data_IF_741137260671
#
_entry.id   IF_741137260671
#
_cell.length_a   1.000
_cell.length_b   1.000
_cell.length_c   1.000
_cell.angle_alpha   90.00
_cell.angle_beta   90.00
_cell.angle_gamma   90.00
#
_symmetry.space_group_name_H-M   'P 1'
#
loop_
_entity.id
_entity.type
_entity.pdbx_description
1 polymer ?
#
# COMPACT_ATOMS: atom_id res chain seq x y z
N UNK A 1 16.21 -3.06 10.26
CA UNK A 1 16.46 -3.03 8.93
C UNK A 1 15.78 -1.97 8.45
N UNK A 2 17.01 -1.04 7.99
CA UNK A 2 16.38 0.44 7.39
C UNK A 2 15.87 0.04 6.35
N UNK A 3 14.18 -0.02 5.69
CA UNK A 3 14.46 0.57 4.94
C UNK A 3 14.76 1.56 3.81
N UNK A 4 14.94 1.25 2.78
CA UNK A 4 15.31 2.24 1.85
C UNK A 4 14.53 2.95 1.43
N UNK A 5 13.40 2.89 0.95
CA UNK A 5 12.26 3.59 1.01
C UNK A 5 11.40 4.04 1.38
N UNK A 6 10.39 4.99 0.65
CA UNK A 6 9.79 6.33 0.87
C UNK A 6 7.95 5.43 1.36
N UNK A 7 7.32 5.51 2.69
CA UNK A 7 6.52 5.36 2.98
C UNK A 7 5.18 6.09 2.97
N UNK A 8 4.18 5.24 2.42
CA UNK A 8 2.73 6.45 2.38
C UNK A 8 2.04 5.27 3.26
N UNK A 9 0.87 5.79 4.33
CA UNK A 9 0.02 5.09 5.14
C UNK A 9 -0.68 5.58 5.32
N UNK A 10 -1.74 4.47 4.78
CA UNK A 10 -3.48 4.43 4.63
C UNK A 10 -3.94 4.16 6.35
N UNK A 11 -4.92 3.91 6.45
CA UNK A 11 -5.66 3.71 7.62
C UNK A 11 -6.77 3.39 7.53
N UNK A 12 -7.24 1.99 6.76
CA UNK A 12 -8.70 1.54 6.18
C UNK A 12 -9.86 0.44 7.07
N UNK A 13 -10.92 1.10 7.64
CA UNK A 13 -11.75 0.52 7.80
C UNK A 13 -12.44 -0.89 7.47
N UNK A 14 -12.35 -1.85 7.91
CA UNK A 14 -12.96 -3.20 7.25
C UNK A 14 -11.46 -4.18 6.15
N UNK A 15 -11.36 -5.31 5.65
CA UNK A 15 -10.74 -5.51 4.97
C UNK A 15 -10.31 -4.76 3.53
N UNK A 16 -8.80 -5.04 3.20
CA UNK A 16 -8.56 -4.08 1.90
C UNK A 16 -8.16 -4.86 0.91
N UNK A 17 -9.64 -6.17 0.53
CA UNK A 17 -9.19 -6.66 -0.33
C UNK A 17 -9.84 -6.24 -1.35
N UNK A 18 -10.94 -5.07 -1.65
CA UNK A 18 -11.40 -4.59 -2.74
C UNK A 18 -10.49 -3.52 -3.27
N UNK A 19 -9.80 -2.78 -2.06
CA UNK A 19 -8.86 -1.92 -2.48
C UNK A 19 -7.52 -2.30 -3.41
N UNK A 20 -7.22 -3.50 -2.83
CA UNK A 20 -6.32 -4.39 -3.25
C UNK A 20 -6.30 -5.09 -4.99
N UNK A 21 -8.03 -5.50 -5.11
CA UNK A 21 -8.30 -5.82 -6.65
C UNK A 21 -8.39 -4.76 -7.25
N UNK A 22 -8.79 -3.28 -6.83
CA UNK A 22 -8.71 -2.08 -7.62
C UNK A 22 -7.55 -1.90 -7.92
N UNK A 23 -6.62 -1.54 -7.61
CA UNK A 23 -4.75 -1.71 -7.45
C UNK A 23 -4.32 -2.22 -8.22
N UNK A 24 -4.46 -3.65 -8.07
CA UNK A 24 -4.16 -4.81 -8.89
C UNK A 24 -4.47 -4.26 -10.03
N UNK A 25 -5.81 -4.15 -10.65
CA UNK A 25 -6.99 -3.92 -12.23
C UNK A 25 -5.66 -2.78 -12.15
N UNK A 26 -5.65 -1.35 -12.33
CA UNK A 26 -4.77 -0.44 -12.21
C UNK A 26 -3.26 -0.29 -12.66
N UNK A 27 -2.93 -1.20 -12.04
CA UNK A 27 -1.27 -1.52 -12.19
C UNK A 27 -1.09 -2.28 -13.40
N UNK A 28 -2.01 -2.99 -14.18
CA UNK A 28 -1.95 -3.79 -15.01
C UNK A 28 -2.61 -3.15 -16.47
N UNK A 29 -3.05 -1.78 -16.07
CA UNK A 29 -2.99 -1.29 -17.62
C UNK A 29 -1.29 -0.57 -18.04
N UNK A 30 -0.72 -0.21 -16.52
CA UNK A 30 0.68 -0.37 -16.75
C UNK A 30 1.44 -0.78 -17.08
N UNK A 31 1.54 -2.05 -16.64
CA UNK A 31 2.56 -3.50 -16.30
C UNK A 31 1.35 -4.54 -16.33
N UNK A 32 0.70 -4.93 -17.63
CA UNK A 32 -0.04 -5.85 -17.87
C UNK A 32 0.35 -7.47 -17.59
N UNK A 33 1.66 -7.67 -17.03
CA UNK A 33 1.93 -8.88 -16.90
C UNK A 33 3.16 -8.84 -15.86
N UNK A 34 2.90 -7.86 -14.47
CA UNK A 34 3.24 -7.76 -13.54
C UNK A 34 3.42 -8.71 -12.65
N UNK A 35 4.63 -9.20 -12.01
CA UNK A 35 4.48 -9.97 -10.76
C UNK A 35 4.66 -9.99 -9.39
N UNK A 36 3.69 -10.52 -8.79
CA UNK A 36 2.77 -10.36 -7.58
C UNK A 36 3.60 -11.18 -6.50
N UNK A 37 4.76 -11.16 -5.58
CA UNK A 37 5.34 -11.84 -4.91
C UNK A 37 5.88 -12.97 -5.59
N UNK A 38 7.09 -12.33 -6.69
CA UNK A 38 7.16 -13.20 -7.62
C UNK A 38 7.20 -14.00 -8.75
N UNK A 39 5.77 -13.93 -8.92
CA UNK A 39 4.25 -14.65 -9.55
C UNK A 39 3.63 -13.66 -10.38
N UNK A 40 2.76 -14.26 -11.35
CA UNK A 40 2.19 -13.62 -12.10
C UNK A 40 1.33 -13.12 -11.13
N UNK A 41 0.36 -12.13 -11.24
CA UNK A 41 -0.19 -11.26 -10.47
C UNK A 41 -1.59 -11.99 -10.97
N UNK A 42 -2.13 -12.51 -11.63
CA UNK A 42 -3.66 -12.84 -11.70
C UNK A 42 -3.80 -14.54 -10.65
N UNK A 43 -2.75 -14.66 -10.28
CA UNK A 43 -2.68 -15.39 -9.58
C UNK A 43 -2.91 -15.54 -8.00
N UNK A 44 -2.83 -13.88 -7.65
CA UNK A 44 -3.58 -14.10 -6.46
C UNK A 44 -4.41 -13.67 -6.15
N UNK A 45 -5.08 -14.44 -4.79
CA UNK A 45 -6.56 -14.01 -4.56
C UNK A 45 -6.39 -13.35 -3.43
N UNK A 46 -6.92 -11.58 -3.31
CA UNK A 46 -7.35 -10.78 -2.71
C UNK A 46 -8.60 -10.45 -1.93
N UNK A 47 -9.21 -11.52 -2.20
CA UNK A 47 -10.73 -12.01 -1.51
C UNK A 47 -10.32 -13.13 -0.17
N UNK A 48 -9.11 -13.13 0.12
CA UNK A 48 -8.66 -14.27 1.06
C UNK A 48 -7.65 -13.56 2.22
N UNK A 49 -7.85 -12.07 2.12
CA UNK A 49 -7.33 -11.25 3.20
C UNK A 49 -8.72 -10.83 3.75
N UNK A 50 -8.53 -11.16 5.18
CA UNK A 50 -9.20 -11.25 6.21
C UNK A 50 -9.08 -10.41 7.53
N UNK A 51 -10.05 -9.74 8.04
CA UNK A 51 -9.80 -10.03 9.33
C UNK A 51 -10.28 -11.25 10.01
N UNK A 52 -8.96 -11.97 10.81
CA UNK A 52 -8.82 -13.10 11.53
C UNK A 52 -9.39 -12.34 12.56
N UNK A 53 -10.82 -12.85 13.08
CA UNK A 53 -11.43 -12.60 14.29
C UNK A 53 -11.08 -13.52 15.56
N UNK A 54 -9.93 -14.66 15.38
CA UNK A 54 -9.32 -15.03 16.31
C UNK A 54 -7.80 -14.80 16.54
N UNK A 55 -7.31 -14.91 15.06
CA UNK A 55 -6.11 -14.44 15.13
C UNK A 55 -4.98 -13.48 16.16
N UNK A 56 -4.00 -14.43 16.41
CA UNK A 56 -3.04 -13.91 17.02
C UNK A 56 -2.75 -12.36 16.48
N UNK A 57 -1.91 -11.22 17.00
CA UNK A 57 -1.68 -9.99 16.68
C UNK A 57 -1.00 -9.84 15.29
N UNK A 58 -1.02 -10.38 14.39
CA UNK A 58 -0.68 -10.86 13.18
C UNK A 58 0.70 -10.12 12.53
N UNK A 59 1.72 -10.79 12.33
CA UNK A 59 2.87 -10.29 11.69
C UNK A 59 2.70 -9.37 10.81
N UNK A 60 3.44 -8.33 10.26
CA UNK A 60 2.99 -7.32 9.00
C UNK A 60 3.01 -8.38 7.57
N UNK A 61 2.04 -8.34 7.14
CA UNK A 61 2.19 -9.40 5.94
C UNK A 61 2.63 -8.08 4.33
N UNK A 62 3.47 -8.82 3.53
CA UNK A 62 3.83 -8.11 2.72
C UNK A 62 3.38 -8.67 1.07
N UNK A 63 2.74 -7.81 0.58
CA UNK A 63 2.78 -7.93 -1.37
C UNK A 63 4.18 -6.95 -1.94
N UNK A 64 4.46 -7.71 -2.56
CA UNK A 64 5.94 -6.85 -3.22
C UNK A 64 5.39 -7.08 -5.36
N UNK A 65 5.75 -6.20 -5.41
CA UNK A 65 5.30 -5.96 -7.02
C UNK A 65 6.79 -5.06 -7.70
N UNK A 66 6.50 -6.02 -9.39
CA UNK A 66 7.44 -5.64 -9.85
C UNK A 66 7.22 -5.98 -11.53
N UNK A 67 7.46 -5.28 -12.29
CA UNK A 67 7.21 -4.80 -13.77
C UNK A 67 7.72 -6.42 -14.32
N UNK A 68 8.68 -7.02 -14.24
CA UNK A 68 9.34 -8.46 -14.85
C UNK A 68 10.22 -8.55 -13.75
N UNK A 69 10.48 -10.22 -14.87
CA UNK A 69 11.59 -10.48 -13.89
C UNK A 69 12.91 -9.96 -13.46
N UNK A 70 12.94 -9.28 -14.60
CA UNK A 70 14.29 -8.07 -15.00
C UNK A 70 14.42 -7.40 -13.39
N UNK A 71 13.02 -6.50 -12.97
CA UNK A 71 12.82 -5.74 -12.16
C UNK A 71 13.06 -6.56 -10.52
N UNK A 72 12.75 -7.83 -10.74
CA UNK A 72 13.00 -9.07 -8.97
C UNK A 72 14.45 -8.63 -9.06
N UNK A 73 14.70 -9.27 -10.12
CA UNK A 73 16.49 -9.56 -9.88
C UNK A 73 16.99 -8.47 -9.69
N UNK A 74 16.89 -7.21 -10.04
CA UNK A 74 17.07 -6.40 -9.88
C UNK A 74 17.32 -5.61 -8.46
N UNK A 75 15.54 -6.20 -7.72
CA UNK A 75 15.83 -5.94 -6.44
C UNK A 75 16.37 -6.37 -5.53
N UNK A 76 16.36 -7.70 -5.89
CA UNK A 76 17.49 -8.72 -4.74
C UNK A 76 18.79 -7.89 -4.82
N UNK A 77 19.60 -7.31 -5.65
CA UNK A 77 20.44 -6.64 -5.52
C UNK A 77 20.69 -4.97 -5.12
N UNK A 78 19.39 -4.33 -5.27
CA UNK A 78 19.33 -2.88 -5.41
C UNK A 78 18.46 -2.36 -4.03
N UNK A 79 17.98 -3.57 -3.74
CA UNK A 79 16.58 -2.88 -3.11
C UNK A 79 15.75 -1.84 -3.67
N UNK A 80 15.11 -0.83 -2.55
CA UNK A 80 13.90 0.10 -2.77
C UNK A 80 14.96 0.96 -4.20
N UNK A 81 15.40 0.57 -5.00
CA UNK A 81 16.03 1.65 -6.27
C UNK A 81 15.22 1.69 -7.74
N UNK A 82 15.26 2.94 -7.84
CA UNK A 82 15.00 3.51 -9.67
C UNK A 82 16.14 2.42 -10.73
N UNK A 83 15.65 1.52 -11.06
CA UNK A 83 15.97 1.03 -12.97
C UNK A 83 16.43 2.20 -13.59
N UNK A 84 17.04 2.03 -14.98
CA UNK A 84 17.44 2.86 -16.05
C UNK A 84 16.43 3.85 -16.83
N UNK A 85 15.18 2.92 -16.53
CA UNK A 85 13.66 3.60 -17.12
C UNK A 85 13.42 4.51 -16.41
N UNK A 86 13.78 4.94 -15.32
CA UNK A 86 12.78 5.75 -13.77
C UNK A 86 11.89 4.73 -13.23
N UNK A 87 11.67 3.43 -13.59
CA UNK A 87 10.85 2.45 -13.10
C UNK A 87 11.56 1.45 -12.02
N UNK A 88 10.88 1.16 -10.60
CA UNK A 88 11.32 0.15 -9.81
C UNK A 88 10.42 -0.74 -8.96
N UNK A 89 11.70 -1.61 -7.91
CA UNK A 89 10.13 -2.21 -7.26
C UNK A 89 9.21 -1.72 -6.35
N UNK A 90 8.31 -2.09 -5.81
CA UNK A 90 7.87 -1.77 -4.73
C UNK A 90 7.09 -2.57 -3.86
N UNK A 91 6.54 -2.21 -2.58
CA UNK A 91 6.13 -3.12 -1.23
C UNK A 91 5.04 -2.55 -0.91
N UNK A 92 3.54 -3.57 -0.62
CA UNK A 92 2.95 -2.67 0.02
C UNK A 92 2.37 -3.30 1.70
N UNK A 93 2.82 -3.41 2.83
CA UNK A 93 2.48 -3.49 3.77
C UNK A 93 1.22 -3.31 4.20
N UNK A 94 0.24 -4.58 4.75
CA UNK A 94 -0.30 -4.58 5.25
C UNK A 94 -0.29 -5.46 6.77
N UNK A 95 -1.36 -5.09 7.80
CA UNK A 95 -1.45 -5.60 9.42
C UNK A 95 -2.96 -5.40 9.63
N UNK A 96 -3.62 -6.16 10.17
CA UNK A 96 -5.08 -6.12 10.79
C UNK A 96 -4.79 -5.31 12.22
N UNK A 97 -5.53 -4.58 12.55
CA UNK A 97 -5.04 -3.90 14.16
C UNK A 97 -6.67 -3.80 14.62
N UNK A 98 -6.99 -3.67 16.02
CA UNK A 98 -8.09 -3.63 16.61
C UNK A 98 -7.71 -2.70 17.46
N UNK A 99 -8.95 -1.33 17.41
CA UNK A 99 -9.19 -0.17 18.33
C UNK A 99 -7.91 0.98 17.60
N UNK A 100 -8.15 1.55 17.08
CA UNK A 100 -7.09 2.20 16.44
C UNK A 100 -8.01 3.48 16.76
N UNK A 101 -7.05 4.94 17.21
CA UNK A 101 -7.33 5.93 17.71
C UNK A 101 -6.76 7.56 17.04
N UNK A 102 -6.83 8.12 16.35
CA UNK A 102 -6.30 9.35 15.65
C UNK A 102 -6.70 9.87 16.41
N UNK A 103 -5.58 10.96 17.10
CA UNK A 103 -6.22 12.61 17.59
C UNK A 103 -5.72 13.38 16.83
N UNK A 104 -6.73 13.92 16.71
CA UNK A 104 -6.65 15.52 15.38
C UNK A 104 -6.69 16.67 16.58
N UNK A 105 -5.02 17.04 16.54
CA UNK A 105 -4.96 18.42 17.12
C UNK A 105 -5.06 19.90 16.53
N UNK A 106 -4.94 19.77 15.54
CA UNK A 106 -5.17 21.02 14.35
C UNK A 106 -5.60 20.46 13.48
N UNK A 107 -6.48 21.36 12.51
CA UNK A 107 -7.57 21.40 11.56
C UNK A 107 -6.96 19.99 10.58
N UNK A 108 -7.84 19.44 10.19
CA UNK A 108 -7.84 18.55 9.01
C UNK A 108 -8.80 18.41 8.35
N UNK A 109 -8.69 18.49 7.03
CA UNK A 109 -9.23 19.22 6.00
C UNK A 109 -9.69 17.70 5.73
N UNK A 110 -11.17 17.49 6.12
CA UNK A 110 -12.09 15.94 5.92
C UNK A 110 -13.01 16.44 4.72
N UNK A 111 -13.00 15.63 3.72
CA UNK A 111 -13.61 15.78 2.84
C UNK A 111 -15.46 15.65 2.71
N UNK A 112 -15.68 15.81 3.88
CA UNK A 112 -17.08 15.50 4.48
C UNK A 112 -17.93 17.66 4.66
N UNK A 113 -17.00 18.25 4.82
CA UNK A 113 -16.91 19.43 4.70
C UNK A 113 -16.81 20.12 7.01
N UNK A 114 -16.86 19.01 7.63
CA UNK A 114 -16.79 19.27 8.62
C UNK A 114 -15.52 19.42 8.85
N UNK A 115 -15.23 20.79 9.96
CA UNK A 115 -14.07 20.89 10.61
C UNK A 115 -14.00 20.59 11.39
N UNK A 116 -12.79 19.38 12.04
CA UNK A 116 -12.40 19.14 13.24
C UNK A 116 -11.06 19.36 14.01
N UNK A 117 -11.78 20.05 15.33
CA UNK A 117 -10.41 20.45 16.20
C UNK A 117 -11.00 19.74 17.59
N UNK A 118 -9.72 19.18 18.09
CA UNK A 118 -9.38 18.35 19.08
C UNK A 118 -10.59 17.46 18.88
N UNK A 119 -10.43 16.23 18.13
CA UNK A 119 -11.37 15.61 18.29
C UNK A 119 -10.50 13.84 17.76
N UNK A 120 -11.35 13.10 18.07
CA UNK A 120 -10.69 11.53 18.15
C UNK A 120 -11.69 10.68 16.67
N UNK A 121 -10.85 10.46 15.70
CA UNK A 121 -11.35 9.14 14.81
C UNK A 121 -11.26 8.04 15.44
N UNK A 122 -12.07 7.21 15.94
CA UNK A 122 -12.10 5.69 16.48
C UNK A 122 -12.70 4.89 14.99
N UNK A 123 -11.51 3.91 14.60
CA UNK A 123 -11.48 2.64 13.87
C UNK A 123 -11.76 1.69 14.76
N UNK A 124 -12.92 0.97 15.43
CA UNK A 124 -12.89 -0.05 15.75
C UNK A 124 -11.86 -1.43 15.33
N UNK A 125 -12.18 -1.49 14.13
CA UNK A 125 -11.13 -3.01 12.98
C UNK A 125 -10.72 -2.32 12.18
N UNK A 126 -9.77 -2.65 11.35
CA UNK A 126 -9.35 -2.27 10.09
C UNK A 126 -7.98 -2.88 9.37
N UNK A 127 -7.35 -2.44 8.86
CA UNK A 127 -5.86 -2.37 8.06
C UNK A 127 -5.37 -0.96 8.88
N UNK A 128 -3.80 -1.32 8.92
CA UNK A 128 -2.86 -0.34 8.59
C UNK A 128 -2.60 -0.96 7.52
N UNK A 129 -2.34 0.02 5.96
CA UNK A 129 -1.09 -0.30 4.89
C UNK A 129 -0.36 0.89 4.75
N UNK A 130 0.39 0.23 4.47
CA UNK A 130 1.91 1.01 4.02
C UNK A 130 2.34 0.53 2.70
N UNK A 131 2.66 1.46 1.94
CA UNK A 131 3.01 1.64 0.99
C UNK A 131 4.59 2.14 0.40
N UNK A 132 5.69 1.18 0.48
CA UNK A 132 6.94 1.60 0.43
C UNK A 132 7.38 1.82 -1.30
N UNK A 133 7.62 2.59 -1.81
CA UNK A 133 8.22 3.14 -3.38
C UNK A 133 9.97 3.48 -3.00
N UNK A 134 10.44 3.24 -4.09
CA UNK A 134 11.77 4.04 -4.11
C UNK A 134 12.15 5.01 -3.99
N UNK A 135 11.21 5.98 -4.25
CA UNK A 135 11.70 7.55 -4.32
C UNK A 135 10.51 8.14 -3.43
N UNK A 136 10.79 9.55 -3.37
CA UNK A 136 9.98 10.27 -2.35
C UNK A 136 8.67 10.55 -3.95
N UNK A 137 7.34 9.75 -3.46
CA UNK A 137 6.36 10.46 -4.41
C UNK A 137 5.76 11.62 -4.45
N UNK A 138 6.55 12.35 -3.78
CA UNK A 138 5.97 14.09 -3.75
C UNK A 138 6.89 14.96 -5.01
N UNK A 139 8.03 14.31 -5.37
CA UNK A 139 9.10 14.83 -6.54
C UNK A 139 9.11 13.51 -7.56
N UNK A 140 9.07 12.26 -7.01
CA UNK A 140 9.22 11.09 -8.35
C UNK A 140 8.47 10.82 -9.34
N UNK A 141 7.99 10.88 -10.38
CA UNK A 141 6.97 10.63 -11.16
C UNK A 141 6.57 8.95 -11.18
N UNK A 142 7.84 8.39 -10.73
CA UNK A 142 7.16 6.98 -11.02
C UNK A 142 6.13 6.68 -9.61
N UNK A 143 7.18 7.08 -8.19
CA UNK A 143 6.65 6.60 -7.52
C UNK A 143 5.40 7.50 -6.76
N UNK A 144 5.03 8.84 -6.89
CA UNK A 144 4.20 9.37 -7.08
C UNK A 144 3.02 8.80 -8.22
N UNK A 145 2.91 8.59 -9.04
CA UNK A 145 2.08 7.51 -9.75
C UNK A 145 1.29 6.21 -8.92
N UNK A 146 2.66 5.22 -8.28
CA UNK A 146 2.55 4.11 -7.89
C UNK A 146 1.10 4.56 -6.56
N UNK A 147 1.84 5.73 -5.31
CA UNK A 147 0.95 6.02 -4.01
C UNK A 147 -0.45 6.51 -4.97
N UNK A 148 -0.53 7.55 -6.07
CA UNK A 148 -2.06 8.09 -6.52
C UNK A 148 -2.75 7.35 -7.13
N UNK A 149 -2.09 5.63 -7.78
CA UNK A 149 -2.56 4.62 -8.20
C UNK A 149 -3.77 4.13 -6.80
N UNK A 150 -2.75 3.59 -6.04
CA UNK A 150 -3.31 3.49 -4.58
C UNK A 150 -4.52 4.33 -3.76
N UNK A 151 -3.80 5.42 -3.39
CA UNK A 151 -5.15 6.34 -3.19
C UNK A 151 -6.49 6.22 -3.95
N UNK A 152 -6.27 6.25 -5.61
CA UNK A 152 -7.72 5.95 -6.33
C UNK A 152 -8.23 4.64 -6.01
N UNK A 153 -7.83 4.00 -5.22
CA UNK A 153 -8.36 2.39 -5.46
C UNK A 153 -9.37 1.96 -3.71
N UNK A 154 -9.09 3.28 -3.26
CA UNK A 154 -9.88 3.20 -1.97
C UNK A 154 -11.46 3.72 -2.32
N UNK A 155 -11.99 4.49 -3.44
CA UNK A 155 -13.26 4.42 -3.83
C UNK A 155 -13.45 4.03 -5.04
#
# INVERSE_FOLDING_TARGET
MDFSGYATDLVLGGSPGDLFRRFSSKLAERWPAYLQNGADHRSFDFGAIVLDPEGDRGESEVATFSRDLAMEDFWEEQGYALGADGEGPFAVFYKPFRQFSVKVDRGVEVGTGADWHDSFILVPEGFHVSLVTPEDPSSDPFSGWVRDVLIQSVW
#
